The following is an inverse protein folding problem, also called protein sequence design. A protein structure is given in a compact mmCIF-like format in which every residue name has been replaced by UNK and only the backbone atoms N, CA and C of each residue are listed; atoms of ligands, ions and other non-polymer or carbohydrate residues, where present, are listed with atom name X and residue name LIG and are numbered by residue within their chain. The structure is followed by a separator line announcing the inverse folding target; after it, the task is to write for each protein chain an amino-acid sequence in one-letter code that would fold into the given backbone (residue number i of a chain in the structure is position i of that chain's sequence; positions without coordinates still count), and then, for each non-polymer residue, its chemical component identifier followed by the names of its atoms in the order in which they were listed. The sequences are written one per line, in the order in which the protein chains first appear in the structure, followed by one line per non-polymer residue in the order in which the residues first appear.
data_IF_811543266549
#
_entry.id   IF_811543266549
#
_cell.length_a   1.000
_cell.length_b   1.000
_cell.length_c   1.000
_cell.angle_alpha   90.00
_cell.angle_beta   90.00
_cell.angle_gamma   90.00
#
_symmetry.space_group_name_H-M   'P 1'
#
loop_
_entity.id
_entity.type
_entity.pdbx_description
1 polymer ?
#
# COMPACT_ATOMS: atom_id res chain seq x y z
N UNK A 1 -2.29 38.98 -15.46
CA UNK A 1 -3.52 39.17 -14.08
C UNK A 1 -3.20 38.67 -13.39
N UNK A 2 -3.10 38.48 -11.59
CA UNK A 2 -2.19 38.10 -10.85
C UNK A 2 -4.14 37.09 -10.22
N UNK A 3 -3.86 36.28 -10.39
CA UNK A 3 -5.25 35.61 -9.53
C UNK A 3 -5.28 35.66 -7.91
N UNK A 4 -5.78 36.41 -7.13
CA UNK A 4 -5.57 36.10 -5.55
C UNK A 4 -6.18 34.93 -4.90
N UNK A 5 -5.56 33.83 -4.46
CA UNK A 5 -6.12 33.04 -3.86
C UNK A 5 -6.52 33.20 -2.24
N UNK A 6 -7.56 33.94 -2.14
CA UNK A 6 -8.64 33.68 -1.12
C UNK A 6 -8.47 32.57 0.00
N UNK A 7 -8.42 32.72 1.18
CA UNK A 7 -7.94 31.72 2.40
C UNK A 7 -9.25 31.34 1.80
N UNK A 8 -9.81 29.63 2.16
CA UNK A 8 -11.13 29.28 2.28
C UNK A 8 -10.87 29.30 4.39
N UNK A 9 -12.28 29.12 4.86
CA UNK A 9 -12.46 29.99 6.14
C UNK A 9 -12.47 28.15 6.73
N UNK A 10 -11.42 27.63 7.57
CA UNK A 10 -11.67 26.50 8.66
C UNK A 10 -12.74 26.84 9.40
N UNK A 11 -13.90 26.12 8.56
CA UNK A 11 -15.16 25.81 9.74
C UNK A 11 -15.55 24.15 10.17
N UNK A 12 -14.39 24.34 10.97
CA UNK A 12 -14.10 23.04 12.09
C UNK A 12 -14.30 23.25 13.39
N UNK A 13 -15.97 23.83 14.30
CA UNK A 13 -15.58 24.01 14.75
C UNK A 13 -17.38 23.52 15.78
N UNK A 14 -17.50 22.68 15.37
CA UNK A 14 -18.74 21.80 15.97
C UNK A 14 -18.45 21.22 17.26
N UNK A 15 -17.84 21.75 18.26
CA UNK A 15 -17.42 20.69 19.61
C UNK A 15 -18.61 20.35 20.29
N UNK A 16 -18.49 18.58 19.88
CA UNK A 16 -19.50 17.95 20.85
C UNK A 16 -18.83 17.70 21.96
N UNK A 17 -18.83 18.61 23.03
CA UNK A 17 -18.47 18.35 24.38
C UNK A 17 -18.94 17.12 25.21
N UNK A 18 -18.52 15.64 24.77
CA UNK A 18 -18.76 14.60 25.38
C UNK A 18 -17.26 14.87 26.65
N UNK A 19 -17.86 14.99 27.59
CA UNK A 19 -17.00 14.59 29.16
C UNK A 19 -16.42 13.25 28.64
N UNK A 20 -15.52 12.90 28.08
CA UNK A 20 -14.91 11.58 28.17
C UNK A 20 -13.77 11.51 29.38
N UNK A 21 -14.21 11.05 30.25
CA UNK A 21 -13.63 10.09 31.17
C UNK A 21 -11.97 10.18 30.28
N UNK A 22 -11.36 10.95 31.53
CA UNK A 22 -9.58 10.88 31.24
C UNK A 22 -9.07 9.37 31.01
N UNK A 23 -9.44 8.70 30.07
CA UNK A 23 -8.60 7.73 29.31
C UNK A 23 -7.51 8.03 28.85
N UNK A 24 -6.38 8.38 29.58
CA UNK A 24 -4.98 8.88 28.73
C UNK A 24 -4.87 7.75 27.00
N UNK A 25 -3.92 8.10 26.07
CA UNK A 25 -3.67 6.83 25.04
C UNK A 25 -2.88 6.08 25.97
N UNK A 26 -3.03 4.98 25.69
CA UNK A 26 -2.16 3.59 26.20
C UNK A 26 -0.90 4.30 25.78
N UNK A 27 -0.18 3.80 27.10
CA UNK A 27 1.32 3.82 26.67
C UNK A 27 2.14 2.71 25.66
N UNK A 28 2.94 3.35 25.17
CA UNK A 28 3.62 2.97 23.52
C UNK A 28 2.42 3.32 22.47
N UNK A 29 1.50 3.80 22.31
CA UNK A 29 0.80 4.31 21.15
C UNK A 29 1.64 5.10 20.47
N UNK A 30 2.84 6.16 20.99
CA UNK A 30 3.60 6.71 20.03
C UNK A 30 5.19 6.06 20.08
N UNK A 31 5.82 5.64 19.29
CA UNK A 31 7.00 5.22 19.61
C UNK A 31 8.19 5.92 19.04
N UNK A 32 9.34 6.53 19.71
CA UNK A 32 10.58 7.60 19.67
C UNK A 32 11.46 7.02 19.19
N UNK A 33 11.73 5.92 19.84
CA UNK A 33 12.84 5.19 19.99
C UNK A 33 12.70 3.82 19.08
N UNK A 34 14.30 3.34 18.70
CA UNK A 34 14.79 2.39 17.39
C UNK A 34 15.48 1.64 18.21
N UNK A 35 15.09 0.80 19.18
CA UNK A 35 15.63 -0.25 19.74
C UNK A 35 14.99 -1.86 19.41
N UNK A 36 15.58 -2.74 19.44
CA UNK A 36 15.22 -3.80 19.08
C UNK A 36 14.02 -4.07 20.56
N UNK A 37 13.18 -4.82 19.91
CA UNK A 37 12.46 -5.97 21.25
C UNK A 37 12.37 -7.02 21.11
N UNK A 38 13.39 -8.07 21.54
CA UNK A 38 13.51 -9.18 21.58
C UNK A 38 13.57 -9.73 20.18
N UNK A 39 13.27 -10.57 19.16
CA UNK A 39 13.10 -10.86 18.17
C UNK A 39 12.88 -9.66 16.94
N UNK A 40 11.91 -8.61 17.25
CA UNK A 40 11.67 -7.19 16.48
C UNK A 40 12.78 -6.28 16.24
N UNK A 41 13.25 -6.29 15.18
CA UNK A 41 14.57 -5.66 14.56
C UNK A 41 14.08 -4.56 13.85
N UNK A 42 13.76 -2.95 14.29
CA UNK A 42 13.30 -1.86 13.50
C UNK A 42 14.70 -1.32 12.83
N UNK A 43 14.16 -0.93 11.51
CA UNK A 43 15.26 -0.39 10.43
C UNK A 43 14.73 0.99 10.41
N UNK A 44 15.34 2.08 10.80
CA UNK A 44 14.58 3.77 11.05
C UNK A 44 15.02 4.24 10.14
N UNK A 45 14.45 5.65 10.08
CA UNK A 45 15.13 6.56 9.38
C UNK A 45 14.65 6.51 8.06
N UNK A 46 13.09 5.62 7.85
CA UNK A 46 12.58 5.44 6.28
C UNK A 46 11.48 6.73 6.19
N UNK A 47 10.99 7.17 5.56
CA UNK A 47 9.24 7.96 5.56
C UNK A 47 7.86 7.42 4.76
N UNK A 48 7.85 6.17 6.36
CA UNK A 48 6.28 5.43 5.90
C UNK A 48 6.45 4.61 4.59
N UNK A 49 7.58 3.54 5.04
CA UNK A 49 7.49 2.28 4.34
C UNK A 49 5.88 1.52 3.97
N UNK A 50 5.10 2.09 3.47
CA UNK A 50 4.37 1.51 3.28
C UNK A 50 4.09 0.21 2.52
N UNK A 51 4.63 -0.32 1.43
CA UNK A 51 4.73 -1.29 1.06
C UNK A 51 6.02 -1.82 0.59
N UNK A 52 6.03 -3.36 0.29
CA UNK A 52 7.00 -3.70 0.34
C UNK A 52 7.38 -5.08 -1.02
N UNK A 53 8.54 -4.56 -2.37
CA UNK A 53 8.05 -6.17 -2.98
C UNK A 53 9.37 -6.16 -3.33
N UNK A 54 9.73 -7.48 -3.36
CA UNK A 54 10.95 -8.20 -3.69
C UNK A 54 11.51 -8.53 -4.48
N UNK A 55 12.79 -8.39 -4.75
CA UNK A 55 13.09 -7.59 -6.62
C UNK A 55 13.67 -9.24 -6.54
N UNK A 56 13.58 -9.98 -7.76
CA UNK A 56 14.09 -11.10 -8.49
C UNK A 56 15.64 -11.21 -8.04
N UNK A 57 16.12 -12.60 -7.92
CA UNK A 57 17.12 -12.68 -7.19
C UNK A 57 17.48 -12.34 -5.61
N UNK A 58 16.29 -11.69 -4.71
CA UNK A 58 16.27 -11.77 -3.30
C UNK A 58 17.20 -11.08 -2.63
N UNK A 59 18.26 -9.98 -3.30
CA UNK A 59 19.38 -9.43 -2.16
C UNK A 59 18.55 -7.99 -2.21
N UNK A 60 17.98 -8.09 -2.65
CA UNK A 60 17.03 -6.73 -2.83
C UNK A 60 15.30 -6.56 -1.95
N UNK A 61 14.97 -5.05 -1.45
CA UNK A 61 13.34 -5.19 -1.66
C UNK A 61 13.45 -3.73 -2.46
N UNK A 62 12.29 -3.43 -2.78
CA UNK A 62 11.66 -2.16 -3.49
C UNK A 62 10.70 -1.55 -1.82
N UNK A 63 10.89 -0.74 -1.57
CA UNK A 63 10.17 -0.19 -0.29
C UNK A 63 9.26 1.11 -1.15
N UNK A 64 8.17 0.99 -1.09
CA UNK A 64 7.31 2.33 -0.80
C UNK A 64 6.96 3.14 0.33
N UNK A 65 7.55 4.15 0.15
CA UNK A 65 7.48 5.44 1.41
C UNK A 65 6.73 6.22 0.81
N UNK A 66 5.43 6.16 1.72
CA UNK A 66 4.60 7.04 1.42
C UNK A 66 4.39 8.40 1.48
N UNK A 67 5.70 9.14 3.06
CA UNK A 67 5.75 10.20 2.72
C UNK A 67 4.86 10.95 4.10
N UNK A 68 4.48 10.33 5.10
CA UNK A 68 3.57 10.35 6.25
C UNK A 68 2.13 10.44 5.70
N UNK A 69 1.38 9.92 4.92
CA UNK A 69 0.44 10.20 4.30
C UNK A 69 0.18 11.00 3.42
N UNK A 70 1.26 11.16 2.78
CA UNK A 70 1.58 12.23 1.42
C UNK A 70 1.65 14.08 1.95
N UNK A 71 2.36 13.98 3.53
CA UNK A 71 2.72 15.24 4.01
C UNK A 71 3.79 15.55 3.73
N UNK A 72 4.93 14.76 3.03
CA UNK A 72 5.79 15.13 2.80
C UNK A 72 6.44 14.28 1.60
N UNK A 73 7.04 14.75 0.47
CA UNK A 73 7.48 14.01 -0.83
C UNK A 73 7.83 12.61 -0.48
N UNK A 74 7.12 11.33 -0.33
CA UNK A 74 7.49 10.48 -0.49
C UNK A 74 8.92 10.17 -1.83
N UNK A 75 9.30 8.21 -1.65
CA UNK A 75 10.25 8.14 -2.58
C UNK A 75 10.00 6.50 -2.68
N UNK A 76 10.32 6.24 -3.67
CA UNK A 76 10.96 4.33 -4.08
C UNK A 76 12.44 4.33 -3.33
N UNK A 77 12.46 3.67 -2.61
CA UNK A 77 13.95 3.19 -2.50
C UNK A 77 14.33 1.93 -2.25
N UNK A 78 15.25 1.54 -2.26
CA UNK A 78 15.71 0.31 -2.18
C UNK A 78 16.88 -0.32 -1.19
N UNK A 79 16.14 -1.55 -0.40
CA UNK A 79 16.74 -2.02 0.61
C UNK A 79 17.54 -3.14 0.51
N UNK A 80 19.18 -3.32 1.06
CA UNK A 80 19.64 -4.29 0.61
C UNK A 80 19.55 -5.15 1.86
N UNK A 81 18.76 -6.29 1.46
CA UNK A 81 18.70 -7.23 2.71
C UNK A 81 20.22 -8.02 3.40
N UNK A 82 21.32 -7.68 3.03
CA UNK A 82 22.45 -8.06 3.38
C UNK A 82 23.40 -7.23 4.45
N UNK A 83 22.96 -6.09 4.36
CA UNK A 83 23.54 -4.87 5.26
C UNK A 83 22.35 -3.79 5.77
N UNK A 84 21.65 -3.88 5.45
CA UNK A 84 20.45 -3.51 5.53
C UNK A 84 19.60 -1.92 4.95
N UNK A 85 21.34 -0.84 4.26
CA UNK A 85 21.73 -0.43 3.78
C UNK A 85 19.94 0.33 2.76
N UNK A 86 19.93 1.58 2.85
CA UNK A 86 18.36 1.94 2.03
C UNK A 86 19.42 2.89 1.03
N UNK A 87 18.84 3.30 -0.39
CA UNK A 87 19.04 4.55 -0.77
C UNK A 87 17.64 4.43 -2.04
N UNK A 88 17.58 5.81 -2.26
CA UNK A 88 16.43 6.35 -2.87
C UNK A 88 17.33 5.82 -4.54
N UNK A 89 15.84 5.40 -5.13
CA UNK A 89 15.91 4.85 -6.42
C UNK A 89 15.03 5.35 -7.21
N UNK A 90 13.69 6.19 -6.68
CA UNK A 90 12.87 7.16 -7.52
C UNK A 90 12.54 8.50 -6.55
N UNK A 91 12.47 9.41 -6.69
CA UNK A 91 13.09 10.62 -7.88
C UNK A 91 14.51 10.63 -8.08
N UNK A 92 14.95 10.63 -9.31
CA UNK A 92 16.19 10.36 -9.19
C UNK A 92 16.57 11.64 -10.42
N UNK A 93 17.56 13.18 -9.65
CA UNK A 93 17.77 14.22 -10.72
C UNK A 93 18.05 13.55 -11.81
N UNK A 94 17.58 14.50 -12.78
CA UNK A 94 17.74 13.78 -14.60
C UNK A 94 17.02 12.39 -14.61
N UNK A 95 16.14 12.11 -14.18
CA UNK A 95 15.15 11.01 -14.90
C UNK A 95 14.51 11.37 -15.90
N UNK A 96 14.84 11.11 -16.97
CA UNK A 96 13.79 11.29 -18.34
C UNK A 96 12.47 10.53 -18.83
N UNK A 97 11.77 10.63 -19.99
CA UNK A 97 10.97 9.84 -20.39
C UNK A 97 11.43 8.87 -21.48
N UNK A 98 11.25 7.77 -21.56
CA UNK A 98 11.95 7.11 -22.50
C UNK A 98 11.02 7.43 -23.91
N UNK A 99 11.78 7.31 -25.15
CA UNK A 99 11.18 7.37 -26.38
C UNK A 99 9.60 6.84 -26.54
N UNK A 100 9.31 5.87 -25.89
CA UNK A 100 8.45 5.03 -26.10
C UNK A 100 7.59 5.06 -24.88
N UNK A 101 6.45 5.81 -24.46
CA UNK A 101 5.97 5.70 -23.32
C UNK A 101 4.76 4.52 -23.34
N UNK A 102 4.76 3.98 -22.47
CA UNK A 102 4.02 2.91 -21.79
C UNK A 102 2.45 3.30 -21.34
N UNK A 103 1.57 2.90 -20.76
CA UNK A 103 0.34 3.51 -20.00
C UNK A 103 -0.57 4.45 -21.14
N UNK A 104 -1.21 5.35 -20.45
CA UNK A 104 -1.98 6.58 -21.10
C UNK A 104 -1.78 7.47 -21.38
N UNK A 105 -1.83 7.64 -23.26
CA UNK A 105 -1.13 8.44 -24.11
C UNK A 105 -0.95 9.84 -23.36
N UNK A 106 -1.94 10.29 -22.15
CA UNK A 106 -2.23 11.49 -21.70
C UNK A 106 -0.56 11.49 -20.37
N UNK A 107 -0.07 10.52 -20.34
CA UNK A 107 0.75 10.16 -19.09
C UNK A 107 2.35 10.78 -20.37
N UNK A 108 2.87 12.24 -20.03
CA UNK A 108 3.48 12.20 -21.18
C UNK A 108 5.36 13.01 -20.34
N UNK A 109 4.96 12.55 -18.99
CA UNK A 109 6.19 12.95 -18.03
C UNK A 109 6.40 12.19 -16.90
N UNK A 110 7.01 12.12 -15.97
CA UNK A 110 7.60 11.07 -15.10
C UNK A 110 6.99 12.21 -13.63
N UNK A 111 6.05 11.41 -12.55
CA UNK A 111 6.60 12.08 -11.65
C UNK A 111 7.44 13.36 -10.97
N UNK A 112 6.74 14.32 -10.36
CA UNK A 112 7.99 15.11 -9.95
C UNK A 112 8.90 15.07 -8.52
N UNK A 113 9.18 15.52 -8.07
CA UNK A 113 9.73 15.44 -6.36
C UNK A 113 8.45 15.58 -5.62
N UNK A 114 7.39 15.64 -5.97
CA UNK A 114 6.50 15.85 -5.00
C UNK A 114 5.54 14.17 -4.81
N UNK A 115 6.30 13.19 -5.38
CA UNK A 115 5.45 11.90 -5.36
C UNK A 115 5.77 11.50 -3.81
N UNK A 116 4.42 10.95 -3.89
CA UNK A 116 3.78 9.91 -2.89
C UNK A 116 3.45 8.52 -2.89
N UNK A 117 4.26 7.68 -3.19
CA UNK A 117 4.05 5.95 -3.27
C UNK A 117 3.15 5.59 -2.47
N UNK A 118 2.16 4.82 -2.76
CA UNK A 118 1.37 3.80 -1.75
C UNK A 118 1.34 2.31 -2.56
N UNK A 119 0.22 2.04 -2.63
CA UNK A 119 0.44 0.23 -2.66
C UNK A 119 1.72 -0.16 -4.30
N UNK A 120 1.68 -1.38 -4.44
CA UNK A 120 2.74 -1.50 -5.61
C UNK A 120 2.70 -2.85 -5.73
N UNK A 121 3.09 -3.19 -6.93
CA UNK A 121 2.92 -4.60 -7.45
C UNK A 121 4.05 -4.79 -8.43
N UNK A 122 4.90 -5.82 -8.30
CA UNK A 122 6.36 -6.19 -9.18
C UNK A 122 5.43 -7.83 -10.20
N UNK A 123 5.42 -7.43 -11.21
CA UNK A 123 4.88 -8.65 -12.43
C UNK A 123 6.42 -8.57 -13.65
N UNK A 124 6.31 -10.07 -14.31
CA UNK A 124 6.96 -10.27 -15.28
C UNK A 124 5.98 -10.42 -16.72
N UNK A 125 6.06 -9.65 -17.27
CA UNK A 125 4.98 -8.97 -18.51
C UNK A 125 5.77 -10.71 -19.35
N UNK A 126 4.68 -10.60 -20.17
CA UNK A 126 4.78 -12.10 -21.49
C UNK A 126 6.36 -11.76 -21.97
N UNK A 127 7.17 -10.33 -22.63
CA UNK A 127 8.16 -10.61 -23.12
C UNK A 127 9.25 -11.17 -22.26
N UNK A 128 9.11 -11.44 -21.08
CA UNK A 128 10.29 -11.93 -20.06
C UNK A 128 10.44 -10.67 -19.04
N UNK A 129 10.13 -9.42 -19.34
CA UNK A 129 10.50 -8.11 -18.74
C UNK A 129 10.06 -7.63 -17.54
N UNK A 130 10.25 -7.12 -16.13
CA UNK A 130 10.04 -6.75 -15.63
C UNK A 130 9.41 -5.57 -15.24
N UNK A 131 8.48 -5.52 -14.69
CA UNK A 131 7.26 -3.93 -14.44
C UNK A 131 7.16 -4.35 -13.28
N UNK A 132 7.17 -2.77 -12.36
CA UNK A 132 7.16 -2.38 -11.15
C UNK A 132 6.16 -1.32 -11.01
N UNK A 133 4.76 -1.62 -10.61
CA UNK A 133 3.72 -0.71 -10.80
C UNK A 133 4.02 -0.07 -8.88
N UNK A 134 3.24 1.16 -9.32
CA UNK A 134 3.38 2.08 -8.13
C UNK A 134 2.01 3.19 -8.01
N UNK A 135 1.50 3.18 -7.19
CA UNK A 135 0.03 4.06 -7.02
C UNK A 135 1.19 5.44 -6.52
N UNK A 136 0.54 6.49 -6.98
CA UNK A 136 1.20 7.73 -6.65
C UNK A 136 -0.06 8.56 -6.49
N UNK A 137 0.41 9.26 -5.50
CA UNK A 137 -0.81 10.55 -4.81
C UNK A 137 0.21 11.71 -5.16
N UNK A 138 1.44 12.29 -4.86
CA UNK A 138 2.20 13.54 -4.65
C UNK A 138 1.98 13.75 -6.38
N UNK A 139 1.59 15.67 -6.53
CA UNK A 139 1.72 15.85 -7.68
C UNK A 139 0.54 15.43 -8.76
N UNK A 140 -0.26 14.14 -8.65
CA UNK A 140 -1.09 13.57 -9.83
C UNK A 140 -1.24 12.38 -8.83
N UNK A 141 -2.52 11.52 -8.90
CA UNK A 141 -3.15 10.66 -9.06
C UNK A 141 -3.07 9.55 -9.84
N UNK A 142 -2.08 8.60 -10.24
CA UNK A 142 -1.78 7.35 -11.26
C UNK A 142 -1.63 6.33 -10.47
N UNK A 143 -1.25 5.23 -11.45
CA UNK A 143 -0.65 3.82 -10.88
C UNK A 143 0.69 4.14 -12.06
N UNK A 144 2.02 4.46 -11.53
CA UNK A 144 3.23 4.93 -11.89
C UNK A 144 3.91 3.27 -12.43
N UNK A 145 4.41 3.31 -13.89
CA UNK A 145 5.15 2.13 -14.24
C UNK A 145 6.10 2.18 -14.78
N UNK A 146 7.20 1.68 -14.12
CA UNK A 146 8.61 1.34 -14.08
C UNK A 146 9.21 0.21 -14.34
N UNK A 147 10.23 0.27 -15.43
CA UNK A 147 11.03 -1.48 -15.81
C UNK A 147 11.44 -1.05 -14.91
N UNK A 148 12.03 -2.66 -14.40
CA UNK A 148 12.78 -3.10 -13.72
C UNK A 148 14.28 -3.53 -14.01
N UNK A 149 15.27 -3.26 -14.52
CA UNK A 149 16.52 -3.99 -14.64
C UNK A 149 17.13 -4.53 -14.17
N UNK A 150 17.75 -5.68 -13.92
CA UNK A 150 18.36 -6.70 -12.75
C UNK A 150 19.58 -7.13 -14.26
N UNK A 151 20.82 -5.87 -13.86
CA UNK A 151 22.43 -6.03 -14.17
C UNK A 151 22.85 -7.32 -13.56
N UNK A 152 23.71 -8.21 -14.56
CA UNK A 152 24.14 -9.28 -13.86
C UNK A 152 25.13 -8.80 -12.90
N UNK A 153 25.96 -7.51 -13.35
CA UNK A 153 26.94 -7.17 -12.05
C UNK A 153 26.43 -5.76 -11.59
N UNK A 154 25.75 -5.78 -10.30
CA UNK A 154 25.23 -4.34 -9.76
C UNK A 154 23.93 -4.60 -9.29
N UNK A 155 23.57 -3.20 -8.84
CA UNK A 155 22.32 -3.34 -8.44
C UNK A 155 20.87 -2.85 -9.29
N UNK A 156 19.73 -3.32 -8.97
CA UNK A 156 18.66 -3.29 -9.39
C UNK A 156 18.44 -1.87 -9.92
N UNK A 157 18.01 -1.52 -11.20
CA UNK A 157 17.81 0.08 -11.76
C UNK A 157 16.10 0.04 -12.24
N UNK A 158 15.49 1.26 -11.71
CA UNK A 158 14.40 1.45 -12.09
C UNK A 158 14.59 2.62 -13.18
N UNK A 159 13.85 2.51 -14.31
CA UNK A 159 13.42 3.89 -15.80
C UNK A 159 12.27 3.85 -14.84
N UNK A 160 11.54 4.96 -15.44
CA UNK A 160 9.92 5.39 -15.45
C UNK A 160 9.56 5.26 -16.94
N UNK A 161 8.27 4.34 -17.32
CA UNK A 161 7.95 3.98 -18.25
C UNK A 161 6.52 4.44 -19.20
N UNK A 162 5.83 5.45 -17.70
CA UNK A 162 4.95 5.87 -18.16
C UNK A 162 3.67 5.61 -16.96
N UNK A 163 2.25 5.88 -16.91
CA UNK A 163 1.66 5.97 -16.28
C UNK A 163 0.09 5.46 -16.44
N UNK A 164 -0.63 4.98 -15.93
CA UNK A 164 -2.25 4.93 -16.15
C UNK A 164 -3.03 5.60 -15.48
N UNK A 165 -3.43 7.02 -16.17
CA UNK A 165 -4.64 7.74 -14.93
C UNK A 165 -5.75 6.87 -14.60
N UNK A 166 -6.18 6.99 -13.24
CA UNK A 166 -7.80 6.64 -12.62
C UNK A 166 -8.82 7.16 -13.50
N UNK A 167 -9.99 6.30 -13.60
CA UNK A 167 -11.06 6.99 -13.91
C UNK A 167 -11.19 7.98 -12.85
N UNK A 168 -12.10 9.14 -14.26
CA UNK A 168 -12.44 9.82 -13.02
C UNK A 168 -12.17 10.87 -11.87
N UNK A 169 -12.19 11.41 -10.76
CA UNK A 169 -11.51 12.10 -9.77
C UNK A 169 -11.39 10.71 -9.08
N UNK A 170 -10.77 9.87 -8.70
CA UNK A 170 -10.29 8.52 -8.14
C UNK A 170 -9.16 8.63 -6.98
N UNK A 171 -9.66 8.47 -5.82
CA UNK A 171 -8.26 7.84 -4.75
C UNK A 171 -8.04 6.55 -5.11
N UNK A 172 -6.90 6.14 -5.22
CA UNK A 172 -6.58 4.51 -5.48
C UNK A 172 -6.26 4.15 -4.34
N UNK A 173 -5.82 2.43 -3.92
CA UNK A 173 -5.28 2.42 -2.74
C UNK A 173 -3.75 1.92 -3.28
N UNK A 174 -4.73 0.57 -4.28
CA UNK A 174 -3.29 -0.52 -4.60
C UNK A 174 -3.41 -0.64 -5.68
N UNK A 175 -2.57 -1.73 -6.36
CA UNK A 175 -2.96 -1.61 -7.53
C UNK A 175 -2.03 -3.24 -8.04
N UNK A 176 -2.22 -3.94 -8.99
CA UNK A 176 -1.68 -5.24 -9.59
C UNK A 176 -1.84 -5.20 -10.96
N UNK A 177 -0.30 -6.00 -11.63
CA UNK A 177 -0.41 -5.91 -13.06
C UNK A 177 -0.36 -7.35 -13.39
N UNK A 178 -0.73 -7.64 -14.39
CA UNK A 178 -1.03 -8.90 -15.27
C UNK A 178 -0.03 -8.89 -16.34
N UNK A 179 0.49 -10.07 -16.38
CA UNK A 179 1.92 -10.68 -17.71
C UNK A 179 1.40 -9.84 -18.98
N UNK A 180 0.20 -9.73 -19.90
CA UNK A 180 -0.38 -8.83 -21.00
C UNK A 180 -0.50 -7.24 -20.96
N UNK A 181 0.54 -6.79 -19.72
CA UNK A 181 0.28 -5.53 -19.23
C UNK A 181 -0.59 -4.62 -18.59
N UNK A 182 -1.84 -5.28 -18.61
CA UNK A 182 -2.65 -4.27 -18.22
C UNK A 182 -2.83 -4.34 -16.74
N UNK A 183 -3.35 -3.44 -16.27
CA UNK A 183 -3.34 -2.70 -14.66
C UNK A 183 -5.17 -2.93 -13.84
N UNK A 184 -5.01 -3.17 -12.93
CA UNK A 184 -6.01 -3.75 -12.22
C UNK A 184 -5.69 -2.77 -11.10
N UNK A 185 -6.67 -2.03 -10.64
CA UNK A 185 -6.24 -0.86 -9.55
C UNK A 185 -7.78 -1.04 -8.56
N UNK A 186 -7.21 -0.84 -7.11
CA UNK A 186 -8.73 0.03 -5.99
C UNK A 186 -8.92 1.05 -6.28
N UNK A 187 -10.13 1.48 -5.97
CA UNK A 187 -10.45 2.79 -5.63
C UNK A 187 -11.28 2.74 -4.19
N UNK A 188 -10.31 3.43 -3.33
CA UNK A 188 -11.70 3.44 -1.70
C UNK A 188 -12.03 4.68 -1.93
N UNK A 189 -12.29 5.81 -2.59
CA UNK A 189 -13.57 6.46 -2.09
C UNK A 189 -13.50 7.52 -3.04
N UNK A 190 -13.95 9.01 -3.76
CA UNK A 190 -14.33 9.65 -4.65
C UNK A 190 -13.60 10.94 -3.76
N UNK A 191 -12.49 11.78 -3.78
CA UNK A 191 -12.18 12.91 -3.90
C UNK A 191 -13.29 14.28 -3.67
N UNK A 192 -14.00 14.32 -4.39
CA UNK A 192 -14.97 15.23 -4.93
C UNK A 192 -16.10 14.86 -4.32
N UNK A 193 -16.12 13.93 -3.62
CA UNK A 193 -17.39 13.68 -2.60
C UNK A 193 -17.02 14.07 -1.23
N UNK A 194 -18.11 15.66 -1.21
CA UNK A 194 -17.18 16.34 0.20
C UNK A 194 -17.65 14.91 2.11
N UNK A 195 -18.02 14.24 1.72
CA UNK A 195 -18.26 13.33 2.84
C UNK A 195 -18.14 11.69 2.74
N UNK A 196 -17.11 12.01 1.22
CA UNK A 196 -16.71 10.17 0.64
C UNK A 196 -15.90 9.79 1.36
N UNK A 197 -14.62 10.50 2.28
CA UNK A 197 -13.91 9.65 3.45
C UNK A 197 -14.39 9.34 4.70
N UNK A 198 -15.33 10.00 5.19
CA UNK A 198 -16.04 10.10 6.32
C UNK A 198 -16.98 8.58 6.40
N UNK A 199 -17.77 8.83 5.10
CA UNK A 199 -19.48 7.56 4.83
C UNK A 199 -18.29 6.60 4.76
N UNK A 200 -17.03 6.46 3.95
CA UNK A 200 -15.89 5.61 3.92
C UNK A 200 -15.57 4.47 5.24
N UNK A 201 -15.13 5.26 6.12
CA UNK A 201 -15.35 5.25 7.31
C UNK A 201 -16.35 4.44 8.39
N UNK A 202 -17.72 4.89 7.87
CA UNK A 202 -18.81 5.05 8.88
C UNK A 202 -19.07 3.59 8.30
N UNK A 203 -18.43 2.67 7.18
CA UNK A 203 -19.00 1.22 6.49
C UNK A 203 -19.80 2.09 5.57
N UNK A 204 -20.05 3.19 4.79
CA UNK A 204 -21.04 2.89 3.63
C UNK A 204 -20.19 2.55 2.32
N UNK A 205 -20.50 2.08 1.25
CA UNK A 205 -20.06 1.57 -0.44
C UNK A 205 -19.42 2.87 -0.66
N UNK A 206 -17.81 3.26 -0.67
CA UNK A 206 -17.30 4.12 -1.57
C UNK A 206 -16.23 3.62 -2.66
N UNK A 207 -15.76 2.41 -2.61
CA UNK A 207 -15.02 1.98 -3.28
C UNK A 207 -15.29 1.15 -4.07
N UNK A 208 -14.46 0.81 -5.24
CA UNK A 208 -14.78 -0.43 -6.22
C UNK A 208 -13.33 -0.91 -6.76
N UNK A 209 -13.05 -1.67 -7.95
CA UNK A 209 -12.34 -2.06 -8.65
C UNK A 209 -12.17 -1.77 -10.43
N UNK A 210 -11.15 -1.36 -10.64
CA UNK A 210 -11.02 -1.14 -12.08
C UNK A 210 -10.30 -1.87 -12.76
N UNK A 211 -10.24 -2.15 -14.22
CA UNK A 211 -9.01 -2.88 -14.74
C UNK A 211 -8.60 -1.93 -16.03
N UNK A 212 -7.75 -1.40 -16.39
CA UNK A 212 -7.39 -0.73 -17.35
C UNK A 212 -6.19 -1.35 -18.32
N UNK A 213 -6.59 -1.30 -19.88
CA UNK A 213 -6.36 -1.77 -20.50
C UNK A 213 -5.69 -1.25 -22.06
N UNK A 214 -4.19 -1.63 -22.14
CA UNK A 214 -3.78 -0.45 -23.56
C UNK A 214 -4.83 -0.18 -24.22
N UNK A 215 -5.06 0.94 -24.84
CA UNK A 215 -6.05 1.51 -25.99
C UNK A 215 -7.76 1.58 -25.65
N UNK A 216 -7.72 0.99 -24.51
CA UNK A 216 -9.53 0.78 -24.04
C UNK A 216 -9.28 1.45 -22.86
N UNK A 217 -8.51 1.75 -21.90
CA UNK A 217 -8.64 2.94 -20.64
C UNK A 217 -9.45 1.89 -19.72
N UNK A 218 -9.88 2.78 -18.44
CA UNK A 218 -10.52 2.24 -17.16
C UNK A 218 -11.57 2.00 -17.61
N UNK A 219 -11.89 0.38 -17.20
CA UNK A 219 -12.86 -0.16 -17.12
C UNK A 219 -13.83 -0.64 -15.37
N UNK A 220 -14.50 -0.41 -14.75
CA UNK A 220 -15.20 -0.77 -13.91
C UNK A 220 -15.30 -2.36 -13.86
N UNK A 221 -14.80 -3.04 -12.72
CA UNK A 221 -15.30 -4.64 -12.27
C UNK A 221 -16.54 -4.92 -11.84
N UNK A 222 -17.40 -5.32 -12.19
CA UNK A 222 -18.92 -5.28 -12.15
C UNK A 222 -19.21 -5.66 -11.00
N UNK A 223 -19.51 -5.84 -9.49
CA UNK A 223 -19.85 -6.45 -8.42
C UNK A 223 -18.58 -6.51 -7.20
N UNK A 224 -17.93 -5.32 -7.36
CA UNK A 224 -16.21 -4.91 -6.45
C UNK A 224 -16.65 -4.14 -5.40
N UNK A 225 -17.96 -3.20 -5.97
CA UNK A 225 -18.35 -2.12 -4.45
C UNK A 225 -18.43 -2.56 -3.13
N UNK A 226 -17.28 -1.79 -2.21
CA UNK A 226 -17.25 -2.17 -0.76
C UNK A 226 -17.10 -0.89 -0.14
N UNK A 227 -16.92 -1.15 0.93
CA UNK A 227 -16.73 0.43 2.33
C UNK A 227 -14.72 0.34 2.26
N UNK A 228 -14.75 1.26 1.34
CA UNK A 228 -13.05 1.48 1.62
C UNK A 228 -12.22 0.04 0.91
N UNK A 229 -12.58 0.45 -0.10
CA UNK A 229 -11.65 -0.80 -0.79
C UNK A 229 -10.13 -0.14 -0.83
N UNK A 230 -9.64 -1.23 0.17
CA UNK A 230 -7.92 -1.18 -0.09
C UNK A 230 -7.04 -1.78 -0.88
N UNK A 231 -6.29 -3.10 -0.67
CA UNK A 231 -5.19 -3.89 -0.85
C UNK A 231 -5.83 -4.63 -1.78
N UNK A 232 -5.59 -4.81 -2.79
CA UNK A 232 -5.50 -6.03 -3.97
C UNK A 232 -4.66 -6.94 -3.96
N UNK A 233 -4.59 -8.33 -4.34
CA UNK A 233 -3.49 -9.39 -4.81
C UNK A 233 -3.93 -10.12 -6.12
N UNK A 234 -3.33 -10.77 -6.83
CA UNK A 234 -3.68 -11.55 -7.75
C UNK A 234 -3.10 -13.05 -7.57
N UNK A 235 -3.76 -13.74 -8.11
CA UNK A 235 -3.12 -15.20 -7.91
C UNK A 235 -2.33 -15.52 -8.86
N UNK A 236 -1.23 -16.21 -8.70
CA UNK A 236 -0.25 -17.00 -9.69
C UNK A 236 -0.98 -16.68 -11.13
N UNK A 237 -1.43 -17.92 -11.33
CA UNK A 237 -2.32 -17.78 -12.88
C UNK A 237 -3.09 -16.81 -13.09
N UNK A 238 -2.96 -15.53 -12.19
CA UNK A 238 -3.81 -14.41 -13.16
C UNK A 238 -5.56 -14.39 -13.24
N UNK A 239 -6.20 -15.60 -12.90
CA UNK A 239 -7.62 -16.13 -12.76
C UNK A 239 -8.22 -15.04 -11.85
N UNK A 240 -7.49 -15.26 -10.34
CA UNK A 240 -8.24 -14.60 -9.23
C UNK A 240 -7.95 -13.53 -8.94
N UNK A 241 -8.37 -11.97 -8.26
CA UNK A 241 -7.72 -11.38 -7.45
C UNK A 241 -8.70 -11.25 -6.15
N UNK A 242 -7.75 -10.80 -5.03
CA UNK A 242 -8.18 -10.95 -3.67
C UNK A 242 -8.51 -9.27 -3.24
N UNK A 243 -9.51 -9.17 -3.04
CA UNK A 243 -9.96 -7.86 -2.69
C UNK A 243 -9.94 -7.66 -1.15
N UNK A 244 -8.96 -6.32 -0.56
CA UNK A 244 -9.32 -6.19 0.96
C UNK A 244 -10.71 -4.93 0.73
N UNK A 245 -11.72 -5.52 1.40
CA UNK A 245 -12.86 -4.29 1.68
C UNK A 245 -12.52 -3.72 3.12
N UNK A 246 -11.41 -3.12 3.35
CA UNK A 246 -11.19 -2.79 4.94
C UNK A 246 -12.11 -2.48 6.23
N UNK A 247 -13.27 -1.60 6.10
CA UNK A 247 -14.54 -1.68 6.66
C UNK A 247 -15.63 -2.43 6.55
N UNK A 248 -15.71 -3.03 5.20
CA UNK A 248 -16.74 -4.10 5.54
C UNK A 248 -15.69 -5.37 6.13
N UNK A 249 -14.80 -5.63 6.45
CA UNK A 249 -14.06 -6.39 7.30
C UNK A 249 -13.71 -7.87 7.10
N UNK A 250 -14.10 -8.06 5.07
CA UNK A 250 -13.70 -9.16 4.46
C UNK A 250 -13.03 -8.88 3.11
N UNK A 251 -12.29 -10.11 2.94
CA UNK A 251 -11.58 -10.57 1.22
C UNK A 251 -12.21 -10.89 0.61
N UNK A 252 -12.36 -10.44 -0.57
CA UNK A 252 -13.23 -10.42 -1.47
C UNK A 252 -12.39 -11.63 -2.27
N UNK A 253 -13.03 -12.43 -3.22
CA UNK A 253 -12.15 -14.01 -3.70
C UNK A 253 -12.75 -13.44 -5.04
N UNK A 254 -12.38 -12.60 -6.33
CA UNK A 254 -13.12 -12.60 -7.10
C UNK A 254 -12.35 -12.96 -8.83
N UNK A 255 -13.21 -13.72 -9.63
CA UNK A 255 -12.51 -14.49 -10.98
C UNK A 255 -12.26 -13.47 -11.83
N UNK A 256 -11.32 -13.20 -12.21
CA UNK A 256 -11.43 -12.50 -13.56
C UNK A 256 -12.38 -12.65 -15.18
N UNK A 257 -11.88 -14.57 -15.49
CA UNK A 257 -12.67 -14.78 -16.29
C UNK A 257 -14.18 -14.67 -16.25
N UNK A 258 -14.45 -15.15 -15.68
CA UNK A 258 -16.74 -14.70 -15.46
C UNK A 258 -16.99 -13.29 -14.67
N UNK A 259 -15.67 -12.45 -14.36
CA UNK A 259 -16.68 -11.53 -13.85
C UNK A 259 -17.28 -11.52 -12.29
N UNK A 260 -16.87 -12.05 -11.63
CA UNK A 260 -17.86 -12.27 -10.51
C UNK A 260 -16.70 -12.41 -9.30
N UNK A 261 -17.59 -12.49 -8.38
CA UNK A 261 -17.64 -12.50 -6.58
C UNK A 261 -17.65 -14.42 -6.39
N UNK A 262 -16.30 -14.97 -6.17
CA UNK A 262 -16.57 -16.46 -6.19
C UNK A 262 -16.68 -16.68 -4.65
N UNK A 263 -16.26 -16.34 -4.29
CA UNK A 263 -16.15 -16.71 -2.53
C UNK A 263 -15.95 -15.21 -1.57
N UNK A 264 -15.63 -15.56 -0.01
CA UNK A 264 -15.76 -14.43 0.99
C UNK A 264 -14.85 -15.07 2.02
N UNK A 265 -14.03 -14.53 2.80
CA UNK A 265 -13.10 -14.64 4.20
C UNK A 265 -13.82 -13.58 5.08
N UNK A 266 -13.57 -13.34 6.43
CA UNK A 266 -14.04 -12.38 7.48
C UNK A 266 -12.46 -12.30 7.80
N UNK A 267 -11.74 -10.81 7.70
CA UNK A 267 -10.29 -10.41 8.25
C UNK A 267 -10.64 -8.72 8.00
N UNK A 268 -11.03 -8.53 9.38
CA UNK A 268 -11.16 -6.90 9.76
C UNK A 268 -10.35 -6.03 9.29
N UNK A 269 -10.68 -5.11 8.98
CA UNK A 269 -9.47 -3.83 8.62
C UNK A 269 -7.92 -4.16 8.11
N UNK A 270 -8.16 -5.51 6.95
CA UNK A 270 -7.47 -6.01 6.38
C UNK A 270 -6.24 -4.96 4.93
N UNK A 271 -5.58 -4.43 5.01
CA UNK A 271 -4.87 -3.53 4.61
C UNK A 271 -3.77 -3.89 3.06
N UNK A 272 -2.79 -4.34 3.20
CA UNK A 272 -1.82 -4.89 1.98
C UNK A 272 -2.27 -6.47 1.89
N UNK A 273 -1.99 -7.17 0.91
CA UNK A 273 -1.88 -8.52 0.83
C UNK A 273 -0.72 -9.10 0.10
N UNK A 274 -0.08 -10.12 0.63
CA UNK A 274 1.02 -10.60 0.03
C UNK A 274 1.48 -11.92 0.18
N UNK A 275 2.13 -12.92 -0.81
CA UNK A 275 2.31 -14.25 -0.73
C UNK A 275 2.67 -14.67 -0.22
N UNK A 276 2.67 -15.61 1.09
CA UNK A 276 3.27 -15.94 1.92
C UNK A 276 4.41 -16.84 1.14
N UNK A 277 5.50 -17.80 2.09
CA UNK A 277 6.19 -18.76 1.04
C UNK A 277 5.48 -20.30 1.29
N UNK A 278 4.37 -20.45 1.83
CA UNK A 278 3.23 -21.20 2.07
C UNK A 278 2.42 -21.47 0.84
N UNK A 279 2.62 -20.48 0.23
CA UNK A 279 1.58 -20.54 -0.84
C UNK A 279 0.27 -19.52 -0.70
N UNK A 280 -0.03 -19.21 0.57
CA UNK A 280 -1.46 -19.09 1.40
C UNK A 280 -0.98 -17.23 1.61
N UNK A 281 -2.35 -16.50 1.37
CA UNK A 281 -2.25 -15.39 1.06
C UNK A 281 -2.02 -14.15 2.76
N UNK A 282 -0.90 -13.34 2.64
CA UNK A 282 -0.91 -13.21 4.24
C UNK A 282 -1.44 -11.12 3.96
N UNK A 283 -2.52 -11.43 5.20
CA UNK A 283 -2.86 -9.75 5.09
C UNK A 283 -2.60 -8.93 6.09
N UNK A 284 -2.25 -8.28 6.05
CA UNK A 284 -1.55 -6.72 7.30
C UNK A 284 -3.07 -6.86 7.81
N UNK A 285 -3.54 -7.11 9.23
CA UNK A 285 -5.39 -6.55 9.80
C UNK A 285 -4.83 -5.72 10.66
N UNK A 286 -5.63 -4.38 10.90
CA UNK A 286 -4.97 -3.23 11.68
C UNK A 286 -5.94 -3.87 13.00
N UNK A 287 -6.06 -3.69 14.21
CA UNK A 287 -6.41 -3.53 15.41
C UNK A 287 -7.05 -2.21 15.42
N UNK A 288 -8.17 -1.70 15.27
CA UNK A 288 -8.12 0.13 15.06
C UNK A 288 -8.99 0.20 16.17
N UNK A 289 -8.31 0.71 16.97
CA UNK A 289 -9.15 1.59 18.54
C UNK A 289 -8.87 3.30 18.11
N UNK A 290 -10.07 3.87 17.78
CA UNK A 290 -10.32 5.09 17.41
C UNK A 290 -9.24 5.87 18.27
N UNK A 291 -9.12 6.30 19.76
CA UNK A 291 -8.27 7.13 20.48
C UNK A 291 -6.42 6.71 19.67
N UNK A 292 -6.29 5.34 19.76
CA UNK A 292 -5.15 5.41 19.18
C UNK A 292 -4.80 5.47 17.84
N UNK A 293 -5.81 5.28 17.04
CA UNK A 293 -5.66 5.96 15.68
C UNK A 293 -5.84 7.12 15.45
N UNK A 294 -6.51 8.30 16.41
CA UNK A 294 -6.50 9.73 16.21
C UNK A 294 -5.40 10.41 17.21
N UNK A 295 -4.66 9.84 17.86
CA UNK A 295 -3.14 9.95 18.31
C UNK A 295 -2.35 9.70 17.39
N UNK A 296 -2.16 8.47 16.39
CA UNK A 296 -1.57 8.29 15.40
C UNK A 296 -1.46 9.20 14.42
N UNK A 297 -2.38 9.48 13.81
CA UNK A 297 -2.64 10.82 13.22
C UNK A 297 -2.22 12.14 13.84
N UNK A 298 -2.51 12.78 14.85
CA UNK A 298 -2.16 13.81 14.98
C UNK A 298 -0.72 14.00 14.93
N UNK A 299 0.39 13.64 14.94
CA UNK A 299 1.92 13.58 14.90
C UNK A 299 2.66 12.59 14.04
N UNK A 300 2.40 12.75 12.35
CA UNK A 300 2.89 12.13 11.71
C UNK A 300 4.27 11.94 11.31
N UNK A 301 5.44 12.59 12.46
CA UNK A 301 6.76 12.54 12.16
C UNK A 301 7.02 11.49 13.60
N UNK A 302 5.93 10.68 14.52
CA UNK A 302 6.29 9.21 15.09
C UNK A 302 5.41 8.26 14.33
N UNK A 303 6.25 6.64 14.77
CA UNK A 303 5.92 5.82 14.71
C UNK A 303 4.43 5.59 15.66
N UNK A 304 3.38 4.99 14.84
CA UNK A 304 2.77 4.59 15.39
C UNK A 304 2.54 3.07 16.16
N UNK A 305 1.99 3.08 17.27
CA UNK A 305 1.83 1.44 18.17
C UNK A 305 0.46 1.05 17.98
N UNK A 306 -0.24 1.22 16.46
CA UNK A 306 -1.56 0.27 17.15
C UNK A 306 -1.12 -0.72 16.46
N UNK A 307 -2.31 -1.80 17.66
CA UNK A 307 -2.22 -3.25 17.17
C UNK A 307 -2.67 -3.68 16.04
N UNK A 308 -1.66 -4.41 15.39
CA UNK A 308 -1.88 -5.10 13.69
C UNK A 308 -1.91 -6.87 14.23
N UNK A 309 -2.36 -7.47 13.31
CA UNK A 309 -2.16 -9.06 12.76
C UNK A 309 -1.68 -9.27 11.68
N UNK A 310 -0.99 -10.41 11.67
CA UNK A 310 -0.89 -11.10 10.07
C UNK A 310 -1.72 -12.09 9.87
N UNK A 311 -2.32 -12.17 8.95
CA UNK A 311 -3.39 -13.05 8.79
C UNK A 311 -3.27 -13.87 7.81
N UNK A 312 -3.16 -15.47 7.31
CA UNK A 312 -2.99 -16.02 6.57
C UNK A 312 -4.47 -16.35 6.18
N UNK A 313 -4.37 -16.49 4.69
CA UNK A 313 -5.90 -16.63 4.40
C UNK A 313 -5.13 -18.06 2.96
N UNK A 314 -5.91 -19.07 2.98
CA UNK A 314 -6.07 -20.24 1.86
C UNK A 314 -6.79 -19.82 1.11
N UNK A 315 -6.35 -19.86 -0.01
CA UNK A 315 -6.90 -18.71 -2.14
C UNK A 315 -7.93 -20.15 -1.97
N UNK A 316 -8.22 -21.54 -1.80
CA UNK A 316 -8.99 -22.19 -2.29
C UNK A 316 -9.93 -22.60 -1.30
N UNK A 317 -9.91 -22.45 -0.16
CA UNK A 317 -10.97 -22.78 0.70
C UNK A 317 -11.50 -21.21 1.33
N UNK A 318 -10.31 -20.71 0.95
CA UNK A 318 -10.91 -19.01 2.27
C UNK A 318 -11.02 -18.99 3.79
N UNK A 319 -10.52 -20.27 4.28
CA UNK A 319 -10.05 -20.04 5.64
C UNK A 319 -8.78 -19.30 6.06
N UNK A 320 -8.97 -18.54 7.23
CA UNK A 320 -8.34 -17.55 7.76
C UNK A 320 -7.06 -18.37 9.20
N UNK A 321 -6.12 -17.97 9.63
CA UNK A 321 -5.59 -18.33 10.22
C UNK A 321 -4.95 -16.94 10.83
N UNK A 322 -4.22 -16.26 12.13
CA UNK A 322 -3.56 -15.28 12.70
C UNK A 322 -2.35 -16.08 12.51
N UNK A 323 -1.12 -15.84 12.45
CA UNK A 323 -0.19 -16.08 12.27
C UNK A 323 1.40 -15.33 13.19
N UNK A 324 0.65 -13.90 13.24
CA UNK A 324 1.64 -12.88 14.13
C UNK A 324 0.68 -11.49 15.11
N UNK A 325 1.13 -11.90 15.66
CA UNK A 325 -0.07 -10.34 16.78
C UNK A 325 1.61 -9.19 16.79
N UNK A 326 0.91 -8.12 17.08
CA UNK A 326 1.72 -6.65 17.92
C UNK A 326 1.35 -5.68 18.22
N UNK A 327 1.45 -5.17 18.87
CA UNK A 327 1.09 -3.86 19.73
C UNK A 327 2.27 -3.01 20.53
N UNK A 328 2.26 -1.98 20.03
CA UNK A 328 3.21 -1.09 20.57
C UNK A 328 4.57 -0.94 20.09
N UNK A 329 5.48 -0.81 20.88
CA UNK A 329 7.17 -0.40 20.34
C UNK A 329 7.53 -1.99 19.82
N UNK A 330 8.79 -1.66 18.57
CA UNK A 330 9.08 -1.07 18.05
C UNK A 330 8.55 -0.32 17.55
N UNK A 331 7.13 -0.96 16.43
CA UNK A 331 6.26 -0.93 15.59
C UNK A 331 5.19 -1.74 15.81
N UNK A 332 3.86 -0.44 15.10
CA UNK A 332 2.56 -0.84 15.38
C UNK A 332 2.15 -0.62 13.81
N UNK A 333 0.29 -0.67 13.73
CA UNK A 333 -0.09 -0.42 12.27
C UNK A 333 0.46 -1.00 10.95
N UNK A 334 1.10 -2.12 11.21
CA UNK A 334 1.73 -2.90 9.90
C UNK A 334 0.51 -2.60 8.86
N UNK A 335 1.33 -2.31 7.53
CA UNK A 335 0.37 -2.20 6.12
C UNK A 335 0.86 -3.47 5.37
N UNK A 336 1.83 -3.95 5.60
CA UNK A 336 2.25 -5.36 4.60
C UNK A 336 3.19 -6.45 5.31
N UNK A 337 2.98 -7.58 5.40
CA UNK A 337 3.76 -8.64 5.52
C UNK A 337 4.54 -9.19 4.59
N UNK A 338 5.99 -8.71 4.32
CA UNK A 338 6.56 -9.42 3.19
C UNK A 338 7.92 -10.50 3.55
N UNK A 339 7.21 -11.94 3.25
CA UNK A 339 8.17 -13.09 3.79
C UNK A 339 9.32 -12.81 2.69
N UNK A 340 10.67 -12.93 2.96
CA UNK A 340 11.79 -13.49 2.35
C UNK A 340 12.69 -14.26 3.09
N UNK A 341 13.57 -14.99 2.52
CA UNK A 341 13.95 -15.95 3.39
C UNK A 341 13.52 -16.64 4.76
N UNK A 342 14.31 -16.38 5.46
CA UNK A 342 14.46 -16.83 7.17
C UNK A 342 13.71 -15.07 8.18
N UNK A 343 13.09 -15.19 6.97
CA UNK A 343 12.32 -12.94 7.78
C UNK A 343 11.54 -12.30 7.11
N UNK A 344 10.34 -12.24 7.87
CA UNK A 344 9.42 -11.22 7.51
C UNK A 344 9.78 -9.38 7.89
N UNK A 345 9.48 -8.73 6.71
CA UNK A 345 9.57 -7.29 6.68
C UNK A 345 8.38 -6.46 6.57
N UNK A 346 7.91 -5.95 7.73
CA UNK A 346 6.62 -5.48 7.68
C UNK A 346 6.67 -4.03 7.46
N UNK A 347 5.90 -3.49 6.43
CA UNK A 347 5.88 -1.93 6.75
C UNK A 347 4.56 -1.36 7.28
N UNK A 348 4.68 0.16 7.19
CA UNK A 348 3.82 0.86 7.94
C UNK A 348 3.30 2.28 6.93
N UNK A 349 1.89 2.23 7.11
CA UNK A 349 1.69 4.17 6.24
C UNK A 349 2.11 5.24 7.51
N UNK A 350 2.75 5.20 8.65
CA UNK A 350 2.65 6.06 9.69
C UNK A 350 4.34 5.77 10.23
N UNK A 351 4.78 6.90 10.45
CA UNK A 351 6.55 6.64 10.76
C UNK A 351 7.77 6.63 10.01
N UNK A 352 8.75 5.97 10.47
CA UNK A 352 10.13 6.13 10.18
C UNK A 352 10.80 4.73 9.72
N UNK A 353 9.73 3.71 10.41
CA UNK A 353 10.54 2.36 10.16
C UNK A 353 9.96 1.41 9.49
N UNK A 354 10.97 0.30 8.97
CA UNK A 354 10.84 -1.27 8.46
C UNK A 354 11.02 -1.65 9.86
N UNK A 355 10.12 -2.71 10.11
CA UNK A 355 10.02 -4.04 11.37
C UNK A 355 10.61 -5.25 10.58
N UNK A 356 11.43 -5.82 11.29
CA UNK A 356 12.08 -7.13 10.73
C UNK A 356 11.53 -8.23 11.33
N UNK A 357 11.14 -9.24 11.37
CA UNK A 357 10.77 -10.17 12.20
C UNK A 357 11.35 -11.76 11.87
N UNK A 358 11.78 -12.61 12.47
CA UNK A 358 12.39 -14.05 12.14
C UNK A 358 10.91 -14.85 11.24
N UNK A 359 11.17 -15.27 10.49
CA UNK A 359 10.05 -16.19 9.97
C UNK A 359 9.08 -17.11 10.78
N UNK A 360 10.44 -17.58 11.72
CA UNK A 360 10.32 -18.33 13.09
C UNK A 360 8.73 -18.10 14.01
N UNK A 361 8.56 -16.79 14.11
CA UNK A 361 7.88 -16.22 14.82
C UNK A 361 5.98 -16.36 14.38
N UNK A 362 5.88 -16.52 13.08
CA UNK A 362 4.97 -16.56 12.60
C UNK A 362 4.32 -17.81 12.61
N UNK A 363 3.57 -18.38 13.13
CA UNK A 363 2.21 -19.42 12.75
C UNK A 363 2.84 -20.84 14.18
N UNK A 364 3.46 -19.82 15.84
CA UNK A 364 3.59 -20.57 16.44
C UNK A 364 2.19 -20.81 17.08
#
# INVERSE_FOLDING_TARGET
MKRRHTPVPSLFAAALALTLCGCGVPDGTLVTDCEDRGPLHPVCGLQSPEDIAVVPGGDYLLLSELGNMGEFPGRIALFRVADESVRTVFPVAGSAAPDVLQGDPACTEPPGQEMSPHGTHLVQLEDGSWRYLVVNHGGREAVELFSLALPADGEPQLQWQGCVFPADNTLINDAVGLANGDVIYTRMFRPDDLLGSQRALLGFRSGDVWRWSQGSGPRLLPGTAGALTNGIEISPDERYIFINQYMDGEIHKYDLQTERQVATAAVAHADNSSWGPDGQLWLASHQMEIPVYLACTEDHGVTCGMGFEIVALDPETMATRVLFRHQGPPMGAATVATAHRDKVYLGSFLGDRLLIVPLAEFGQ
#
